data_IF_429404367092
#
_entry.id   IF_429404367092
#
_cell.length_a   1.000
_cell.length_b   1.000
_cell.length_c   1.000
_cell.angle_alpha   90.00
_cell.angle_beta   90.00
_cell.angle_gamma   90.00
#
_symmetry.space_group_name_H-M   'P 1'
#
loop_
_entity.id
_entity.type
_entity.pdbx_description
1 polymer ?
#
# COMPACT_ATOMS: atom_id res chain seq x y z
N UNK A 1 -33.79 -3.63 17.22
CA UNK A 1 -32.41 -3.34 17.53
C UNK A 1 -31.73 -4.62 16.36
N UNK A 2 -31.25 -4.32 15.35
CA UNK A 2 -30.78 -4.76 14.28
C UNK A 2 -29.39 -4.39 14.84
N UNK A 3 -28.44 -5.55 15.40
CA UNK A 3 -27.18 -5.29 15.72
C UNK A 3 -26.16 -4.65 14.13
N UNK A 4 -25.60 -3.81 14.36
CA UNK A 4 -24.56 -3.25 13.39
C UNK A 4 -23.39 -4.56 13.51
N UNK A 5 -23.73 -5.51 12.88
CA UNK A 5 -22.28 -5.85 12.36
C UNK A 5 -21.70 -5.14 11.37
N UNK A 6 -20.37 -4.72 11.69
CA UNK A 6 -19.86 -3.62 10.52
C UNK A 6 -19.33 -4.67 9.60
N UNK A 7 -19.51 -4.59 8.45
CA UNK A 7 -19.42 -5.09 7.46
C UNK A 7 -17.79 -5.43 7.12
N UNK A 8 -17.17 -6.12 6.56
CA UNK A 8 -15.85 -6.75 6.74
C UNK A 8 -15.25 -5.99 5.65
N UNK A 9 -15.69 -5.65 4.32
CA UNK A 9 -15.66 -4.51 3.84
C UNK A 9 -15.57 -3.02 4.50
N UNK A 10 -16.16 -2.65 4.95
CA UNK A 10 -15.85 -1.40 5.84
C UNK A 10 -15.01 -1.55 6.60
N UNK A 11 -14.27 -2.33 7.49
CA UNK A 11 -13.45 -2.82 8.58
C UNK A 11 -12.14 -2.56 7.81
N UNK A 12 -11.94 -3.00 6.25
CA UNK A 12 -10.85 -3.22 5.56
C UNK A 12 -10.55 -1.87 5.03
N UNK A 13 -11.56 -1.12 4.53
CA UNK A 13 -11.88 0.48 4.55
C UNK A 13 -11.05 1.09 5.09
N UNK A 14 -11.86 0.90 6.39
CA UNK A 14 -10.81 1.97 7.69
C UNK A 14 -9.54 1.71 7.61
N UNK A 15 -9.26 0.54 7.60
CA UNK A 15 -7.42 -0.05 7.48
C UNK A 15 -6.74 0.84 6.28
N UNK A 16 -7.40 1.10 5.00
CA UNK A 16 -6.48 0.96 4.16
C UNK A 16 -6.85 2.74 3.88
N UNK A 17 -7.57 3.57 4.63
CA UNK A 17 -7.85 5.06 4.99
C UNK A 17 -6.09 5.31 6.06
N UNK A 18 -6.02 4.38 7.35
CA UNK A 18 -5.33 4.75 7.84
C UNK A 18 -3.84 4.38 7.70
N UNK A 19 -3.87 3.58 6.52
CA UNK A 19 -2.69 3.54 6.03
C UNK A 19 -1.82 4.61 4.81
N UNK A 20 -3.24 4.88 4.16
CA UNK A 20 -3.07 6.14 3.44
C UNK A 20 -2.32 7.12 4.14
N UNK A 21 -3.28 7.69 4.82
CA UNK A 21 -2.89 8.77 5.85
C UNK A 21 -1.71 8.62 6.77
N UNK A 22 -0.55 7.44 6.80
CA UNK A 22 0.44 7.48 7.53
C UNK A 22 1.23 7.94 6.22
N UNK A 23 1.10 7.44 4.91
CA UNK A 23 1.99 8.34 3.21
C UNK A 23 1.72 9.17 3.29
N UNK A 24 0.87 9.52 3.70
CA UNK A 24 0.73 11.23 3.70
C UNK A 24 1.45 12.35 4.81
N UNK A 25 1.31 11.19 5.87
CA UNK A 25 2.56 12.04 6.94
C UNK A 25 3.73 11.77 7.04
N UNK A 26 3.91 11.22 5.45
CA UNK A 26 5.59 10.73 5.85
C UNK A 26 6.27 9.80 6.63
N UNK A 27 5.11 8.99 7.42
CA UNK A 27 5.30 8.11 8.59
C UNK A 27 6.20 7.22 8.48
N UNK A 28 6.40 6.64 7.22
CA UNK A 28 7.26 5.73 6.71
C UNK A 28 8.62 5.70 6.86
N UNK A 29 9.55 4.61 6.86
CA UNK A 29 11.04 4.52 6.64
C UNK A 29 11.17 4.22 5.02
N UNK A 30 10.28 4.62 4.25
CA UNK A 30 10.31 4.56 2.68
C UNK A 30 9.64 5.58 1.99
N UNK A 31 10.19 6.37 1.21
CA UNK A 31 8.93 7.50 0.82
C UNK A 31 8.54 6.71 -0.50
N UNK A 32 7.04 6.86 -0.38
CA UNK A 32 6.02 6.05 -1.36
C UNK A 32 5.73 7.31 -2.35
N UNK A 33 5.69 6.84 -3.74
CA UNK A 33 5.28 7.68 -5.03
C UNK A 33 4.03 7.42 -5.08
N UNK A 34 3.74 5.84 -5.09
CA UNK A 34 2.12 5.93 -5.31
C UNK A 34 1.98 4.26 -4.74
N UNK A 35 0.71 4.20 -4.47
CA UNK A 35 -0.36 3.14 -4.18
C UNK A 35 -1.38 2.71 -4.75
N UNK A 36 -1.08 1.51 -5.02
CA UNK A 36 -2.28 0.80 -6.07
C UNK A 36 -3.17 -0.16 -5.18
N UNK A 37 -4.17 -0.60 -5.18
CA UNK A 37 -5.42 -1.58 -5.34
C UNK A 37 -5.32 -2.65 -6.32
N UNK A 38 -5.36 -4.24 -5.81
CA UNK A 38 -5.98 -4.98 -6.70
C UNK A 38 -6.35 -5.62 -5.62
N UNK A 39 -6.77 -7.42 -6.62
CA UNK A 39 -7.52 -8.26 -6.16
C UNK A 39 -8.74 -8.38 -5.55
N UNK A 40 -9.51 -9.21 -4.75
CA UNK A 40 -10.73 -9.34 -4.49
C UNK A 40 -11.54 -8.09 -3.78
N UNK A 41 -10.66 -7.36 -3.13
CA UNK A 41 -10.95 -6.09 -2.60
C UNK A 41 -11.96 -4.84 -3.14
N UNK A 42 -11.03 -4.92 -4.40
CA UNK A 42 -11.05 -3.43 -5.22
C UNK A 42 -12.47 -4.38 -6.16
N UNK A 43 -12.03 -5.69 -6.59
CA UNK A 43 -13.69 -6.51 -7.40
C UNK A 43 -14.90 -6.10 -6.97
N UNK A 44 -14.80 -5.52 -5.85
CA UNK A 44 -16.15 -5.64 -4.93
C UNK A 44 -16.75 -6.76 -4.31
N UNK A 45 -15.81 -7.55 -4.37
CA UNK A 45 -16.40 -9.12 -3.64
C UNK A 45 -16.88 -8.47 -1.96
N UNK A 46 -18.53 -9.19 -1.47
CA UNK A 46 -19.50 -8.36 -0.65
C UNK A 46 -18.16 -9.06 0.88
N UNK A 47 -17.63 -10.02 0.64
CA UNK A 47 -16.65 -10.38 1.49
C UNK A 47 -15.37 -10.58 1.71
N UNK A 48 -14.24 -9.58 1.16
CA UNK A 48 -13.06 -10.00 0.97
C UNK A 48 -12.40 -10.50 2.24
N UNK A 49 -11.57 -11.19 1.87
CA UNK A 49 -10.30 -11.41 3.10
C UNK A 49 -9.27 -10.46 3.38
N UNK A 50 -9.26 -10.24 2.39
CA UNK A 50 -7.55 -9.12 2.57
C UNK A 50 -8.10 -7.76 1.81
N UNK A 51 -7.05 -7.22 1.66
CA UNK A 51 -6.79 -5.95 0.44
C UNK A 51 -5.22 -6.24 0.10
N UNK A 52 -5.04 -6.41 -0.90
CA UNK A 52 -3.64 -6.48 -1.55
C UNK A 52 -3.77 -5.42 -2.61
N UNK A 53 -2.43 -4.53 -1.83
CA UNK A 53 -1.75 -3.06 -2.05
C UNK A 53 -0.21 -3.57 -2.29
N UNK A 54 0.11 -2.63 -3.58
CA UNK A 54 1.23 -2.68 -4.15
C UNK A 54 1.69 -0.74 -3.97
N UNK A 55 2.96 -0.72 -3.16
CA UNK A 55 3.70 0.19 -3.07
C UNK A 55 4.73 0.74 -3.81
N UNK A 56 4.66 1.55 -4.28
CA UNK A 56 5.81 1.70 -5.22
C UNK A 56 6.45 2.78 -4.84
N UNK A 57 7.91 2.69 -4.19
CA UNK A 57 8.14 4.02 -3.47
C UNK A 57 9.68 4.20 -4.56
N UNK A 58 10.13 5.58 -3.92
CA UNK A 58 11.30 6.37 -4.63
C UNK A 58 12.88 5.89 -4.11
N UNK A 59 13.74 4.87 -5.30
CA UNK A 59 14.86 4.46 -4.45
C UNK A 59 15.73 5.59 -3.53
N UNK A 60 15.35 6.68 -5.18
CA UNK A 60 16.62 7.39 -4.60
C UNK A 60 16.11 8.48 -3.43
N UNK A 61 14.82 8.76 -2.81
CA UNK A 61 14.85 9.12 -1.48
C UNK A 61 14.84 8.22 -0.13
N UNK A 62 14.83 7.16 -0.92
CA UNK A 62 14.67 6.35 0.21
C UNK A 62 16.26 5.72 0.57
N UNK A 63 16.70 5.59 -0.27
CA UNK A 63 18.85 5.77 -0.31
C UNK A 63 19.03 6.44 1.29
N UNK A 64 19.36 6.51 2.32
CA UNK A 64 20.17 7.38 3.22
C UNK A 64 21.69 6.42 3.07
N UNK A 65 22.31 7.63 2.47
CA UNK A 65 23.85 7.53 2.74
C UNK A 65 24.19 8.23 4.13
N UNK A 66 25.04 7.17 4.48
CA UNK A 66 25.60 7.20 5.86
C UNK A 66 26.69 7.40 6.22
N UNK A 67 27.92 8.16 6.56
CA UNK A 67 29.32 8.33 6.82
C UNK A 67 29.83 7.18 8.06
N UNK A 68 30.58 6.13 7.59
CA UNK A 68 31.16 5.54 9.32
C UNK A 68 32.21 5.25 9.13
N UNK A 69 32.64 5.12 10.09
CA UNK A 69 34.07 4.92 10.37
C UNK A 69 34.34 3.72 10.23
N UNK A 70 35.71 3.24 9.35
CA UNK A 70 36.15 1.99 9.51
C UNK A 70 36.87 1.60 10.43
N UNK A 71 37.16 0.05 10.67
CA UNK A 71 38.20 -0.56 11.71
C UNK A 71 39.53 0.25 11.12
N UNK A 72 39.91 1.15 10.29
CA UNK A 72 41.11 1.68 10.46
C UNK A 72 40.82 3.40 10.53
N UNK A 73 39.96 3.44 11.33
CA UNK A 73 39.87 5.15 11.14
C UNK A 73 39.42 5.76 10.42
N UNK A 74 39.08 5.17 9.22
CA UNK A 74 38.63 5.94 7.63
C UNK A 74 37.61 6.15 7.77
N UNK A 75 37.13 7.36 7.23
CA UNK A 75 35.77 8.17 7.20
C UNK A 75 35.38 7.34 5.24
N UNK A 76 33.70 6.41 5.80
CA UNK A 76 33.91 5.65 4.44
C UNK A 76 32.75 6.14 4.16
N UNK A 77 31.93 6.14 3.07
CA UNK A 77 30.93 6.32 3.07
C UNK A 77 29.95 5.10 2.73
N UNK A 78 28.71 4.69 3.46
CA UNK A 78 27.89 3.48 2.81
C UNK A 78 26.86 3.98 2.45
N UNK A 79 26.39 3.87 1.23
CA UNK A 79 24.98 3.33 0.87
C UNK A 79 24.30 1.93 1.60
N UNK A 80 23.66 2.76 2.76
CA UNK A 80 22.59 1.46 3.25
C UNK A 80 21.00 1.89 2.02
N UNK A 81 21.44 1.75 0.85
CA UNK A 81 19.89 1.29 0.18
C UNK A 81 19.21 0.96 1.08
N UNK A 82 17.89 0.87 1.74
CA UNK A 82 17.02 0.53 2.26
C UNK A 82 16.64 -0.43 1.62
N UNK A 83 17.21 -1.23 0.38
CA UNK A 83 17.23 -1.96 -0.78
C UNK A 83 17.43 -3.69 0.01
N UNK A 84 17.11 -3.58 1.72
CA UNK A 84 16.80 -4.63 2.57
C UNK A 84 16.62 -4.36 3.64
N UNK A 85 14.65 -4.09 3.44
CA UNK A 85 14.10 -5.28 2.76
C UNK A 85 12.51 -4.98 3.20
N UNK A 86 11.92 -4.93 1.58
CA UNK A 86 10.46 -4.85 2.08
C UNK A 86 9.64 -5.46 3.12
N UNK A 87 10.62 -6.70 3.81
CA UNK A 87 10.48 -7.16 5.12
C UNK A 87 10.51 -6.16 6.28
N UNK A 88 11.19 -4.85 6.19
CA UNK A 88 11.20 -4.28 7.39
C UNK A 88 9.79 -3.17 7.27
N UNK A 89 9.76 -2.99 5.90
CA UNK A 89 8.87 -2.03 5.54
C UNK A 89 7.37 -2.79 5.77
N UNK A 90 7.08 -3.97 5.66
CA UNK A 90 6.36 -5.18 5.94
C UNK A 90 5.94 -5.29 7.00
N UNK A 91 7.47 -5.30 7.75
CA UNK A 91 7.30 -5.66 9.43
C UNK A 91 7.03 -4.67 10.03
N UNK A 92 6.93 -3.24 9.42
CA UNK A 92 6.65 -1.79 10.05
C UNK A 92 4.93 -1.74 9.89
N UNK A 93 5.33 -1.85 8.91
CA UNK A 93 3.47 -2.08 8.32
C UNK A 93 2.70 -3.27 9.08
N UNK A 94 3.05 -4.18 8.99
CA UNK A 94 2.90 -5.28 9.55
C UNK A 94 2.16 -5.62 11.20
N UNK A 95 3.48 -4.72 11.81
CA UNK A 95 3.09 -4.39 12.95
C UNK A 95 1.85 -4.02 13.36
N UNK A 96 1.55 -2.77 12.70
CA UNK A 96 0.44 -1.54 12.98
C UNK A 96 -0.59 -2.08 11.87
N UNK A 97 -0.44 -2.58 10.63
CA UNK A 97 -1.85 -3.64 9.85
C UNK A 97 -1.91 -4.73 9.83
N UNK A 98 -2.57 -4.98 10.52
CA UNK A 98 -3.40 -6.11 11.03
C UNK A 98 -3.43 -7.32 9.54
N UNK A 99 -3.30 -8.65 9.97
CA UNK A 99 -3.27 -9.61 9.12
C UNK A 99 -3.86 -9.61 7.69
N UNK A 100 -4.43 -8.95 6.86
CA UNK A 100 -5.93 -8.69 6.36
C UNK A 100 -5.27 -7.93 5.52
N UNK A 101 -3.82 -7.03 5.52
CA UNK A 101 -3.58 -6.28 4.40
C UNK A 101 -1.79 -7.03 3.74
N UNK A 102 -2.45 -7.16 2.73
CA UNK A 102 -1.38 -7.70 1.82
C UNK A 102 -0.45 -6.97 0.69
N UNK A 103 0.89 -6.50 0.67
CA UNK A 103 1.52 -5.55 0.54
C UNK A 103 2.71 -5.84 0.07
N UNK A 104 2.74 -5.93 -1.18
CA UNK A 104 3.62 -5.80 -2.35
C UNK A 104 4.65 -4.43 -2.24
N UNK A 105 5.80 -4.43 -2.44
CA UNK A 105 6.45 -3.34 -2.22
C UNK A 105 7.83 -3.46 -3.60
N UNK A 106 7.60 -2.31 -4.46
CA UNK A 106 8.58 -2.32 -5.53
C UNK A 106 8.99 -0.44 -5.95
N UNK A 107 10.12 -0.58 -6.52
CA UNK A 107 10.91 0.65 -7.00
C UNK A 107 9.99 1.27 -8.04
N UNK A 108 9.48 0.33 -8.91
CA UNK A 108 8.61 0.34 -10.32
C UNK A 108 7.80 -0.40 -10.47
N UNK A 109 6.33 0.14 -11.16
CA UNK A 109 5.47 -1.07 -11.68
C UNK A 109 5.86 -2.17 -12.61
N UNK A 110 7.23 -1.69 -13.19
CA UNK A 110 7.97 -2.57 -14.27
C UNK A 110 8.71 -4.14 -13.56
N UNK A 111 9.51 -3.41 -12.15
CA UNK A 111 9.28 -4.43 -11.28
C UNK A 111 8.66 -5.26 -10.85
N UNK A 112 7.36 -4.72 -10.67
CA UNK A 112 6.43 -5.77 -10.23
C UNK A 112 5.98 -6.56 -11.27
N UNK A 113 5.65 -5.95 -12.55
CA UNK A 113 5.20 -6.57 -13.50
C UNK A 113 6.55 -7.97 -14.00
N UNK A 114 7.48 -7.84 -13.51
CA UNK A 114 8.29 -8.98 -13.98
C UNK A 114 7.84 -10.23 -12.91
N UNK A 115 7.06 -10.11 -11.65
CA UNK A 115 7.24 -10.97 -10.65
C UNK A 115 5.65 -11.24 -10.57
N UNK A 116 4.64 -10.38 -11.70
CA UNK A 116 3.24 -11.51 -11.87
C UNK A 116 3.35 -11.73 -13.48
N UNK A 117 2.70 -12.64 -13.73
CA UNK A 117 2.45 -13.14 -14.86
C UNK A 117 1.04 -12.61 -15.55
N UNK A 118 -0.29 -12.00 -14.35
CA UNK A 118 -1.36 -12.00 -15.02
C UNK A 118 -2.44 -11.25 -14.24
N UNK A 119 -1.95 -10.67 -13.30
CA UNK A 119 -2.87 -9.72 -12.23
C UNK A 119 -2.80 -8.27 -11.94
N UNK A 120 -2.40 -7.69 -13.07
CA UNK A 120 -2.46 -6.18 -13.31
C UNK A 120 -3.43 -5.88 -14.19
N UNK A 121 -4.10 -6.36 -14.64
CA UNK A 121 -5.28 -6.17 -15.57
C UNK A 121 -6.45 -5.62 -14.72
N UNK A 122 -6.49 -5.90 -13.52
CA UNK A 122 -7.55 -4.93 -12.35
C UNK A 122 -6.62 -4.24 -11.20
N UNK A 123 -5.81 -3.24 -11.82
CA UNK A 123 -5.11 -2.30 -10.54
C UNK A 123 -5.53 -1.06 -10.97
N UNK A 124 -6.05 -0.01 -9.75
CA UNK A 124 -6.37 1.05 -9.36
C UNK A 124 -5.32 1.61 -8.51
N UNK A 125 -5.12 2.95 -9.32
CA UNK A 125 -4.47 3.65 -8.67
C UNK A 125 -4.92 4.52 -7.55
N UNK A 126 -5.10 4.26 -6.38
CA UNK A 126 -5.77 5.17 -5.40
C UNK A 126 -5.09 6.55 -4.67
N UNK A 127 -3.63 6.11 -4.56
CA UNK A 127 -2.79 7.51 -4.59
C UNK A 127 -1.61 7.79 -5.21
N UNK A 128 -0.93 9.03 -5.41
CA UNK A 128 0.26 9.23 -5.94
C UNK A 128 0.26 10.93 -5.38
N UNK A 129 1.80 10.70 -5.32
CA UNK A 129 2.79 12.58 -4.73
C UNK A 129 1.93 13.35 -5.51
N UNK A 130 1.31 13.57 -6.96
CA UNK A 130 1.15 14.53 -7.66
C UNK A 130 -0.96 14.00 -7.61
N UNK A 131 -1.28 13.12 -7.09
CA UNK A 131 -2.76 12.93 -7.19
C UNK A 131 -3.06 12.57 -5.78
N UNK A 132 -3.62 13.29 -5.05
CA UNK A 132 -3.56 13.19 -3.35
C UNK A 132 -5.53 12.67 -3.13
N UNK A 133 -6.12 13.36 -4.00
CA UNK A 133 -7.82 12.65 -3.90
C UNK A 133 -7.92 11.38 -3.96
N UNK A 134 -7.53 10.86 -2.91
CA UNK A 134 -7.44 9.44 -2.66
C UNK A 134 -8.69 8.60 -1.95
N UNK A 135 -9.69 9.76 -1.05
CA UNK A 135 -10.49 10.05 -0.25
C UNK A 135 -11.78 10.01 -1.22
N UNK A 136 -11.67 10.85 -2.83
CA UNK A 136 -12.82 10.54 -3.70
C UNK A 136 -12.30 9.26 -4.48
N UNK A 137 -11.54 9.33 -4.52
CA UNK A 137 -11.52 7.70 -5.32
C UNK A 137 -11.74 6.84 -4.86
N UNK A 138 -11.58 6.37 -3.68
CA UNK A 138 -12.05 5.08 -2.93
C UNK A 138 -13.94 5.58 -2.86
N UNK A 139 -14.18 6.58 -1.92
CA UNK A 139 -15.32 6.79 -2.21
C UNK A 139 -15.91 6.58 -3.52
N UNK A 140 -15.92 6.69 -4.59
CA UNK A 140 -16.61 6.65 -5.97
C UNK A 140 -16.15 5.19 -6.06
N UNK A 141 -15.31 4.66 -5.94
CA UNK A 141 -15.13 2.83 -6.02
C UNK A 141 -16.55 2.30 -5.27
N UNK A 142 -16.50 2.93 -3.45
CA UNK A 142 -16.67 2.06 -3.17
C UNK A 142 -18.55 2.25 -2.70
N UNK A 143 -18.79 3.67 -3.72
CA UNK A 143 -20.30 4.07 -3.51
C UNK A 143 -20.68 3.64 -4.85
N UNK A 144 -20.21 3.23 -5.66
CA UNK A 144 -20.38 2.31 -6.98
C UNK A 144 -21.00 0.85 -6.71
N UNK A 145 -20.54 0.23 -5.73
CA UNK A 145 -20.62 -0.78 -5.38
C UNK A 145 -22.02 -0.88 -4.51
N UNK A 146 -22.45 -0.32 -3.95
CA UNK A 146 -23.72 -0.23 -3.09
C UNK A 146 -24.96 -0.14 -3.76
N UNK A 147 -24.43 0.71 -4.76
CA UNK A 147 -25.75 0.70 -5.92
C UNK A 147 -25.81 -0.64 -6.30
N UNK A 148 -24.99 -1.00 -7.02
CA UNK A 148 -25.09 -2.55 -7.60
C UNK A 148 -25.73 -3.22 -6.84
N UNK A 149 -25.28 -3.57 -5.42
CA UNK A 149 -26.78 -4.37 -4.57
C UNK A 149 -27.96 -3.74 -4.45
N UNK A 150 -28.39 -2.58 -4.98
CA UNK A 150 -30.31 -2.27 -4.75
C UNK A 150 -30.39 -2.92 -5.82
N UNK A 151 -30.05 -3.30 -7.13
CA UNK A 151 -30.57 -3.63 -8.58
C UNK A 151 -30.55 -5.25 -8.51
N UNK A 152 -30.22 -5.73 -7.16
CA UNK A 152 -30.15 -7.49 -7.54
C UNK A 152 -31.89 -8.20 -7.20
N UNK A 153 -32.48 -8.53 -8.19
CA UNK A 153 -33.86 -9.01 -8.16
C UNK A 153 -34.23 -9.87 -7.18
#
# INVERSE_FOLDING_TARGET
>A
MCGFRSNRREWLHGKLERLIEKIENDDLPMHIKEVYLFGSFLKGKVEPHDIDILLIYDSDKTAKKYEYIDKKGRPRWRMTALRKSPSKLRAHLKKNAERTVDLSICPSLEEFKKDLTKELDCCLRIWSETDRDWKAKLNDHFLRDRKADQYQP
#
